data_IF_578726510452
#
_entry.id   IF_578726510452
#
_cell.length_a   1.000
_cell.length_b   1.000
_cell.length_c   1.000
_cell.angle_alpha   90.00
_cell.angle_beta   90.00
_cell.angle_gamma   90.00
#
_symmetry.space_group_name_H-M   'P 1'
#
loop_
_entity.id
_entity.type
_entity.pdbx_description
1 polymer ?
#
# COMPACT_ATOMS: atom_id res chain seq x y z
N UNK A 1 -10.75 16.16 -23.12
CA UNK A 1 -10.86 15.39 -22.19
C UNK A 1 -10.48 15.50 -21.27
N UNK A 2 -10.80 15.88 -20.38
CA UNK A 2 -10.00 16.34 -18.72
C UNK A 2 -10.32 14.76 -18.14
N UNK A 3 -9.07 14.05 -18.47
CA UNK A 3 -8.55 12.75 -17.60
C UNK A 3 -8.31 12.64 -16.55
N UNK A 4 -8.83 12.51 -15.71
CA UNK A 4 -8.63 12.73 -13.98
C UNK A 4 -7.42 11.90 -13.43
N UNK A 5 -6.04 12.68 -12.88
CA UNK A 5 -5.11 12.68 -12.58
C UNK A 5 -5.08 11.18 -11.58
N UNK A 6 -4.16 10.57 -11.56
CA UNK A 6 -3.89 9.10 -10.37
C UNK A 6 -4.93 9.30 -9.26
N UNK A 7 -4.56 10.93 -8.08
CA UNK A 7 -5.51 10.45 -7.04
C UNK A 7 -6.93 10.83 -7.20
N UNK A 8 -7.52 11.60 -8.14
CA UNK A 8 -8.98 11.39 -8.60
C UNK A 8 -9.52 10.19 -8.90
N UNK A 9 -8.35 9.07 -9.46
CA UNK A 9 -9.15 7.92 -10.09
C UNK A 9 -9.16 7.00 -8.32
N UNK A 10 -7.61 7.30 -7.42
CA UNK A 10 -7.89 6.30 -6.15
C UNK A 10 -8.96 7.13 -5.34
N UNK A 11 -9.35 7.94 -5.14
CA UNK A 11 -10.96 8.85 -4.39
C UNK A 11 -12.15 7.96 -4.92
N UNK A 12 -11.82 8.16 -6.48
CA UNK A 12 -13.36 7.40 -7.03
C UNK A 12 -13.74 5.63 -6.70
N UNK A 13 -12.66 5.06 -6.87
CA UNK A 13 -12.44 3.69 -6.67
C UNK A 13 -12.60 3.48 -5.07
N UNK A 14 -12.01 4.15 -4.22
CA UNK A 14 -12.65 3.97 -2.92
C UNK A 14 -13.53 4.06 -2.33
N UNK A 15 -14.35 5.10 -3.05
CA UNK A 15 -15.40 5.30 -3.08
C UNK A 15 -16.59 4.41 -3.38
N UNK A 16 -16.53 3.70 -4.87
CA UNK A 16 -17.06 2.61 -5.16
C UNK A 16 -16.75 1.65 -4.28
N UNK A 17 -16.31 1.11 -4.23
CA UNK A 17 -15.22 -0.13 -2.73
C UNK A 17 -16.13 0.31 -1.43
N UNK A 18 -16.10 1.17 -0.89
CA UNK A 18 -17.09 2.34 0.04
C UNK A 18 -18.65 1.21 -0.05
N UNK A 19 -19.47 1.56 -1.23
CA UNK A 19 -20.46 1.43 -1.63
C UNK A 19 -20.92 -0.06 -2.41
N UNK A 20 -19.77 -0.57 -1.49
CA UNK A 20 -20.03 -1.87 -2.14
C UNK A 20 -20.34 -2.62 -3.54
N UNK A 21 -19.91 -1.57 -4.39
CA UNK A 21 -19.08 -1.95 -5.61
C UNK A 21 -17.92 -2.06 -6.52
N UNK A 22 -17.40 -3.25 -6.05
CA UNK A 22 -16.18 -3.81 -6.16
C UNK A 22 -15.99 -3.90 -7.89
N UNK A 23 -16.97 -3.99 -8.84
CA UNK A 23 -16.94 -4.21 -9.94
C UNK A 23 -16.34 -2.46 -10.79
N UNK A 24 -17.26 -1.74 -10.47
CA UNK A 24 -17.23 -0.38 -10.60
C UNK A 24 -15.68 0.24 -10.19
N UNK A 25 -15.38 -0.34 -9.00
CA UNK A 25 -13.84 -0.19 -8.45
C UNK A 25 -13.02 -0.88 -9.24
N UNK A 26 -13.14 -2.10 -9.37
CA UNK A 26 -12.06 -2.92 -10.38
C UNK A 26 -12.05 -1.81 -11.93
N UNK A 27 -13.36 -1.67 -12.47
CA UNK A 27 -12.96 -0.92 -13.87
C UNK A 27 -12.65 0.26 -13.74
N UNK A 28 -12.86 1.31 -12.51
CA UNK A 28 -12.19 2.55 -12.68
C UNK A 28 -10.44 2.55 -11.96
N UNK A 29 -10.08 1.48 -11.59
CA UNK A 29 -8.62 0.99 -11.53
C UNK A 29 -7.86 0.69 -13.18
N UNK A 30 -8.52 -0.59 -13.62
CA UNK A 30 -8.24 -0.73 -14.65
C UNK A 30 -8.14 -0.06 -15.76
N UNK A 31 -9.13 1.03 -16.30
CA UNK A 31 -9.38 2.53 -17.19
C UNK A 31 -8.03 2.96 -16.53
N UNK A 32 -7.57 3.82 -15.36
CA UNK A 32 -6.47 3.99 -15.34
C UNK A 32 -5.26 3.60 -15.72
N UNK A 33 -5.36 2.63 -14.94
CA UNK A 33 -3.67 1.46 -15.54
C UNK A 33 -3.62 1.16 -17.38
N UNK A 34 -4.68 1.61 -18.08
CA UNK A 34 -4.83 0.85 -19.51
C UNK A 34 -4.46 2.49 -20.07
N UNK A 35 -5.10 3.40 -19.35
CA UNK A 35 -4.94 4.95 -20.15
C UNK A 35 -4.02 6.20 -19.46
N UNK A 36 -3.97 6.65 -18.76
CA UNK A 36 -2.68 7.47 -17.75
C UNK A 36 -1.45 6.97 -17.74
N UNK A 37 -1.98 5.83 -16.84
CA UNK A 37 -0.62 5.27 -16.23
C UNK A 37 0.18 4.72 -17.55
N UNK A 38 -0.06 4.16 -18.36
CA UNK A 38 1.05 4.19 -19.54
C UNK A 38 1.99 5.49 -19.93
N UNK A 39 1.51 6.54 -19.66
CA UNK A 39 2.54 7.63 -20.06
C UNK A 39 3.10 8.49 -18.99
N UNK A 40 3.03 7.84 -17.83
CA UNK A 40 3.11 8.49 -16.55
C UNK A 40 5.19 8.14 -16.21
N UNK A 41 5.70 6.86 -16.55
CA UNK A 41 7.21 6.60 -16.35
C UNK A 41 7.71 6.37 -17.86
N UNK A 42 8.93 6.93 -17.54
CA UNK A 42 9.56 6.99 -18.83
C UNK A 42 10.49 5.77 -18.96
N UNK A 43 11.20 5.35 -19.89
CA UNK A 43 12.06 4.14 -20.29
C UNK A 43 13.28 3.79 -19.06
N UNK A 44 13.96 5.15 -18.42
CA UNK A 44 14.74 5.22 -17.47
C UNK A 44 14.18 4.63 -16.04
N UNK A 45 12.59 5.01 -15.43
CA UNK A 45 12.08 5.09 -14.27
C UNK A 45 11.14 6.75 -13.69
N UNK A 46 11.89 7.36 -14.63
CA UNK A 46 11.90 9.08 -14.54
C UNK A 46 9.96 9.08 -14.65
N UNK A 47 9.75 10.37 -14.30
CA UNK A 47 8.21 10.66 -13.72
C UNK A 47 8.28 12.26 -14.76
N UNK A 48 8.56 12.54 -16.23
CA UNK A 48 8.68 13.56 -16.48
C UNK A 48 7.82 14.53 -16.31
N UNK A 49 6.42 14.26 -16.18
CA UNK A 49 5.51 15.42 -15.62
C UNK A 49 5.84 16.39 -14.06
N UNK A 50 6.57 15.00 -13.11
CA UNK A 50 6.70 15.53 -12.13
C UNK A 50 8.39 16.25 -11.92
N UNK A 51 9.29 15.60 -12.76
CA UNK A 51 10.20 16.56 -12.84
C UNK A 51 10.28 17.75 -13.11
N UNK A 52 9.78 18.02 -14.18
CA UNK A 52 9.61 19.75 -14.44
C UNK A 52 8.76 20.85 -13.36
N UNK A 53 8.64 20.07 -12.25
CA UNK A 53 7.93 21.21 -11.19
C UNK A 53 8.85 21.42 -10.06
N UNK A 54 8.38 22.82 -9.51
CA UNK A 54 8.93 23.23 -8.58
C UNK A 54 9.69 22.38 -7.27
N UNK A 55 9.43 21.21 -7.15
CA UNK A 55 9.83 20.54 -6.36
C UNK A 55 9.86 19.04 -6.57
N UNK A 56 10.72 18.32 -7.44
CA UNK A 56 10.58 17.54 -8.20
C UNK A 56 10.05 16.24 -7.04
N UNK A 57 11.53 16.05 -6.23
CA UNK A 57 11.40 14.91 -5.22
C UNK A 57 10.01 14.88 -4.48
N UNK A 58 9.33 15.84 -4.09
CA UNK A 58 8.28 15.24 -3.56
C UNK A 58 7.10 14.87 -4.49
N UNK A 59 7.22 15.83 -5.96
CA UNK A 59 6.34 14.89 -6.65
C UNK A 59 6.14 13.87 -7.14
N UNK A 60 7.70 13.75 -7.52
CA UNK A 60 7.75 12.04 -7.72
C UNK A 60 7.11 11.27 -6.53
N UNK A 61 7.60 11.40 -5.51
CA UNK A 61 7.05 10.92 -4.27
C UNK A 61 5.74 10.32 -4.00
N UNK A 62 4.69 11.60 -4.55
CA UNK A 62 3.17 12.26 -3.88
C UNK A 62 2.69 11.01 -5.69
N UNK A 63 2.85 11.04 -6.64
CA UNK A 63 3.08 10.60 -7.73
C UNK A 63 2.99 8.81 -7.63
N UNK A 64 3.61 8.91 -7.45
CA UNK A 64 4.57 7.12 -7.16
C UNK A 64 3.39 6.64 -5.95
N UNK A 65 3.09 7.59 -4.62
CA UNK A 65 1.67 7.14 -3.78
C UNK A 65 0.29 6.13 -4.25
N UNK A 66 0.28 7.63 -5.11
CA UNK A 66 -1.19 7.21 -6.16
C UNK A 66 -0.97 6.65 -7.24
N UNK A 67 0.01 5.91 -7.64
CA UNK A 67 -0.21 4.97 -8.23
C UNK A 67 -0.01 3.37 -7.59
N UNK A 68 1.08 3.35 -6.21
CA UNK A 68 1.07 2.55 -5.82
C UNK A 68 -0.48 2.03 -4.66
N UNK A 69 -1.52 2.88 -4.60
CA UNK A 69 -2.69 3.27 -3.81
C UNK A 69 -3.50 2.49 -4.92
N UNK A 70 -3.51 2.92 -6.27
CA UNK A 70 -4.26 2.55 -7.44
C UNK A 70 -4.08 1.00 -7.30
N UNK A 71 -2.89 0.69 -7.46
CA UNK A 71 -2.27 -1.00 -7.50
C UNK A 71 -3.35 -1.90 -6.48
N UNK A 72 -2.83 -1.47 -5.16
CA UNK A 72 -3.72 -2.25 -4.11
C UNK A 72 -4.76 -2.27 -3.83
N UNK A 73 -5.93 -1.28 -4.85
CA UNK A 73 -7.23 -1.28 -4.70
C UNK A 73 -7.13 -2.17 -5.79
N UNK A 74 -6.48 -1.91 -7.06
CA UNK A 74 -6.56 -3.32 -7.99
C UNK A 74 -6.18 -4.74 -7.23
N UNK A 75 -5.42 -4.99 -6.53
CA UNK A 75 -5.01 -6.12 -6.01
C UNK A 75 -6.15 -6.83 -5.16
N UNK A 76 -7.09 -5.85 -4.18
CA UNK A 76 -7.91 -5.99 -3.21
C UNK A 76 -9.17 -6.40 -4.30
N UNK A 77 -9.52 -5.50 -5.26
CA UNK A 77 -10.63 -6.36 -6.11
C UNK A 77 -10.30 -7.47 -7.39
N UNK A 78 -9.24 -8.18 -7.11
CA UNK A 78 -9.05 -9.26 -7.25
C UNK A 78 -8.17 -8.44 -9.40
N UNK A 79 -7.55 -7.57 -9.61
CA UNK A 79 -6.89 -7.24 -10.24
C UNK A 79 -5.86 -6.67 -10.50
N UNK A 80 -4.51 -7.14 -11.11
CA UNK A 80 -3.08 -7.67 -11.02
C UNK A 80 -2.54 -6.29 -11.79
N UNK A 81 -1.87 -4.98 -11.00
CA UNK A 81 -1.80 -3.83 -11.41
C UNK A 81 0.12 -3.28 -11.47
N UNK A 82 0.69 -4.69 -10.61
CA UNK A 82 1.82 -3.98 -10.28
C UNK A 82 2.84 -4.90 -11.13
N UNK A 83 2.33 -5.50 -11.74
CA UNK A 83 3.22 -6.04 -13.15
C UNK A 83 2.53 -5.71 -14.30
N UNK A 84 2.14 -5.07 -14.11
CA UNK A 84 1.83 -4.13 -15.56
C UNK A 84 2.49 -3.09 -16.05
N UNK A 85 3.19 -3.04 -17.71
CA UNK A 85 4.19 -1.94 -18.12
C UNK A 85 3.78 -0.99 -18.36
N UNK A 86 4.31 -0.10 -18.30
CA UNK A 86 3.77 1.22 -19.22
C UNK A 86 3.94 1.18 -21.01
N UNK A 87 3.79 1.82 -21.56
CA UNK A 87 4.33 1.95 -23.13
C UNK A 87 5.92 1.50 -23.03
N UNK A 88 6.94 2.20 -22.52
CA UNK A 88 7.57 2.17 -22.18
C UNK A 88 8.34 1.03 -21.44
N UNK A 89 7.56 -0.07 -20.98
CA UNK A 89 8.40 -1.48 -20.68
C UNK A 89 8.55 -0.83 -18.69
N UNK A 90 8.58 -0.07 -18.53
CA UNK A 90 8.67 0.21 -17.01
C UNK A 90 7.38 -0.32 -16.13
N UNK A 91 7.79 -0.44 -14.87
CA UNK A 91 6.89 -0.64 -13.94
C UNK A 91 6.85 0.41 -12.85
N UNK A 92 6.09 -0.11 -11.55
CA UNK A 92 5.83 0.69 -10.46
C UNK A 92 7.18 0.86 -9.59
N UNK A 93 7.88 -0.64 -10.32
CA UNK A 93 9.62 -0.78 -9.31
C UNK A 93 10.74 0.06 -9.82
N UNK A 94 10.34 0.18 -11.35
CA UNK A 94 11.18 0.94 -12.08
C UNK A 94 11.23 2.66 -11.09
N UNK A 95 9.96 3.12 -11.16
CA UNK A 95 9.84 4.25 -10.76
C UNK A 95 10.07 4.31 -9.70
N UNK A 96 10.04 3.76 -8.51
CA UNK A 96 10.65 3.52 -7.33
C UNK A 96 12.06 3.73 -7.09
N UNK A 97 12.84 2.73 -8.02
CA UNK A 97 14.02 2.56 -7.98
C UNK A 97 14.71 3.87 -8.15
N UNK A 98 13.88 4.94 -9.50
CA UNK A 98 14.68 6.04 -10.09
C UNK A 98 14.36 7.07 -8.81
N UNK A 99 13.02 7.01 -8.10
CA UNK A 99 13.25 7.82 -7.07
C UNK A 99 13.99 7.82 -6.24
N UNK A 100 14.54 6.71 -5.88
CA UNK A 100 15.78 6.75 -4.74
C UNK A 100 17.08 6.85 -5.14
N UNK A 101 17.07 7.55 -6.47
CA UNK A 101 18.76 8.09 -7.01
C UNK A 101 18.79 9.51 -6.28
N UNK A 102 17.87 10.12 -5.50
CA UNK A 102 17.88 11.61 -5.65
C UNK A 102 17.49 11.91 -3.92
N UNK A 103 18.08 12.72 -3.20
CA UNK A 103 17.37 13.51 -2.05
C UNK A 103 16.33 14.81 -2.65
N UNK A 104 15.78 15.31 -1.52
CA UNK A 104 14.89 16.35 -1.80
C UNK A 104 15.41 17.55 -1.93
N UNK A 105 16.86 17.62 -1.16
CA UNK A 105 17.91 18.50 -0.87
C UNK A 105 18.56 18.64 -2.46
N UNK A 106 18.98 17.48 -3.09
CA UNK A 106 19.38 17.69 -4.47
C UNK A 106 18.10 17.95 -5.92
N UNK A 107 16.91 18.04 -5.20
CA UNK A 107 15.60 18.35 -6.13
C UNK A 107 15.44 19.65 -5.41
N UNK A 108 16.13 20.55 -5.15
CA UNK A 108 15.84 21.84 -4.85
C UNK A 108 14.19 21.83 -3.81
N UNK A 109 14.51 20.71 -3.29
CA UNK A 109 13.08 20.51 -1.97
C UNK A 109 13.66 21.26 -0.38
N UNK A 110 13.12 21.26 0.42
CA UNK A 110 13.53 21.82 1.97
C UNK A 110 14.20 20.46 2.56
N UNK A 111 14.83 19.31 1.96
CA UNK A 111 15.62 18.51 2.81
C UNK A 111 14.99 17.17 3.77
N UNK A 112 13.33 16.84 3.06
CA UNK A 112 12.21 16.32 3.66
C UNK A 112 11.97 14.91 2.85
N UNK A 113 13.04 13.97 3.22
CA UNK A 113 13.14 12.70 1.77
C UNK A 113 12.62 11.68 2.48
N UNK A 114 12.13 11.82 3.70
CA UNK A 114 10.61 11.05 4.44
C UNK A 114 9.34 10.74 3.47
N UNK A 115 9.35 11.78 2.62
CA UNK A 115 8.13 11.43 1.80
C UNK A 115 8.13 10.22 0.93
N UNK A 116 9.08 9.83 0.67
CA UNK A 116 9.24 8.52 -0.09
C UNK A 116 9.75 7.03 0.89
N UNK A 117 9.64 6.82 2.04
CA UNK A 117 10.10 6.18 2.79
C UNK A 117 8.95 5.11 2.70
N UNK A 118 7.50 5.03 2.68
CA UNK A 118 6.53 4.84 2.71
C UNK A 118 6.08 3.90 1.70
N UNK A 119 6.87 4.78 0.13
CA UNK A 119 6.42 4.13 -1.38
C UNK A 119 8.04 2.56 -1.16
N UNK A 120 8.63 3.16 -0.73
CA UNK A 120 9.61 2.12 -0.73
C UNK A 120 9.65 1.04 -0.31
N UNK A 121 9.24 1.54 1.19
CA UNK A 121 8.37 -0.26 1.86
C UNK A 121 7.52 -0.92 0.85
N UNK A 122 6.50 0.07 0.66
CA UNK A 122 5.65 -0.68 -0.43
C UNK A 122 5.65 -1.46 -1.68
N UNK A 123 6.86 -1.06 -2.24
CA UNK A 123 7.34 -1.58 -3.28
C UNK A 123 8.32 -2.89 -3.16
N UNK A 124 9.19 -2.88 -1.96
CA UNK A 124 9.83 -3.89 -1.60
C UNK A 124 8.68 -4.84 -1.11
N UNK A 125 8.27 -4.95 -0.47
CA UNK A 125 7.26 -5.88 0.26
C UNK A 125 6.31 -7.04 -1.36
N UNK A 126 6.19 -5.94 -2.37
CA UNK A 126 5.56 -6.44 -3.49
C UNK A 126 6.51 -7.24 -4.43
N UNK A 127 7.70 -6.39 -4.47
CA UNK A 127 8.68 -7.00 -5.42
C UNK A 127 9.81 -7.83 -4.81
N UNK A 128 9.81 -7.97 -3.84
CA UNK A 128 10.64 -8.64 -2.83
C UNK A 128 12.10 -7.17 -2.67
N UNK A 129 12.66 -7.93 -1.80
CA UNK A 129 14.34 -7.10 -1.48
C UNK A 129 14.89 -7.89 -1.58
N UNK A 130 15.59 -8.58 -2.55
CA UNK A 130 17.18 -9.06 -3.15
C UNK A 130 17.81 -8.59 -2.55
N UNK A 131 18.81 -8.95 -2.14
CA UNK A 131 20.51 -8.14 -1.66
C UNK A 131 20.03 -6.95 -0.66
N UNK A 132 18.91 -6.72 0.18
CA UNK A 132 18.34 -6.22 0.79
C UNK A 132 18.47 -4.86 0.42
N UNK A 133 18.01 -4.79 -0.51
CA UNK A 133 18.36 -3.21 -1.59
C UNK A 133 17.60 -1.85 -1.15
N UNK A 134 16.33 -2.46 -0.70
CA UNK A 134 15.11 -1.44 -0.34
C UNK A 134 15.31 -1.47 1.40
N UNK A 135 15.46 -2.05 2.12
CA UNK A 135 16.15 -2.13 3.50
C UNK A 135 17.25 -1.55 3.91
N UNK A 136 18.27 -1.80 3.38
CA UNK A 136 19.40 -1.00 3.56
C UNK A 136 19.38 0.40 3.01
N UNK A 137 19.05 0.94 1.90
CA UNK A 137 18.62 2.32 1.26
C UNK A 137 17.64 2.79 2.61
N UNK A 138 16.60 2.14 3.17
CA UNK A 138 15.84 2.44 4.42
C UNK A 138 16.51 3.12 5.83
N UNK A 139 17.64 2.11 6.24
CA UNK A 139 18.29 1.50 7.00
C UNK A 139 19.53 3.36 7.10
N UNK A 140 19.59 3.44 5.82
CA UNK A 140 20.81 4.64 5.67
C UNK A 140 20.15 5.97 5.99
N UNK A 141 18.87 6.10 5.86
CA UNK A 141 18.57 7.20 5.59
C UNK A 141 17.18 7.24 7.20
N UNK A 142 16.95 6.53 7.66
CA UNK A 142 16.29 6.20 9.12
C UNK A 142 16.04 4.90 9.94
N UNK A 143 17.13 4.80 10.48
CA UNK A 143 17.53 3.83 11.38
C UNK A 143 16.39 3.48 12.28
N UNK A 144 14.83 4.44 12.71
CA UNK A 144 13.64 3.81 12.73
C UNK A 144 12.73 2.88 12.17
N UNK A 145 13.19 3.13 10.95
CA UNK A 145 12.35 2.47 10.08
C UNK A 145 11.71 1.17 10.91
N UNK A 146 11.88 0.69 10.84
CA UNK A 146 11.24 -0.83 11.46
C UNK A 146 10.16 -0.42 12.60
N UNK A 147 10.11 0.31 13.06
CA UNK A 147 9.01 1.18 14.04
C UNK A 147 8.03 1.86 13.33
N UNK A 148 8.42 2.45 12.27
CA UNK A 148 6.97 2.91 11.42
C UNK A 148 6.03 2.14 11.20
N UNK A 149 4.52 2.60 11.06
CA UNK A 149 3.58 2.37 10.86
C UNK A 149 3.82 1.69 9.26
N UNK A 150 4.30 2.09 8.36
CA UNK A 150 4.39 1.72 6.65
C UNK A 150 5.04 0.67 7.02
N UNK A 151 6.44 0.27 7.86
CA UNK A 151 6.83 -0.55 8.06
C UNK A 151 6.24 -2.25 8.67
N UNK A 152 5.14 -2.00 9.42
CA UNK A 152 4.24 -2.82 10.63
C UNK A 152 2.96 -3.11 9.06
N UNK A 153 2.57 -2.53 8.34
CA UNK A 153 1.66 -2.81 7.40
C UNK A 153 1.61 -3.56 6.07
N UNK A 154 3.24 -3.50 5.76
CA UNK A 154 3.94 -3.87 4.91
C UNK A 154 4.75 -4.79 5.16
N UNK A 155 4.20 -6.47 5.04
CA UNK A 155 5.44 -7.51 5.29
C UNK A 155 5.26 -8.35 3.83
N UNK A 156 6.08 -8.90 3.89
CA UNK A 156 7.26 -9.37 4.60
C UNK A 156 8.39 -8.09 3.91
N UNK A 157 9.26 -7.47 5.26
CA UNK A 157 10.40 -7.03 4.90
C UNK A 157 11.58 -6.92 5.89
N UNK A 158 12.78 -7.13 5.63
CA UNK A 158 13.99 -7.18 6.58
C UNK A 158 13.88 -5.81 7.24
N UNK A 159 13.93 -5.87 8.38
CA UNK A 159 14.28 -4.51 9.39
C UNK A 159 15.61 -4.19 9.51
N UNK A 160 16.75 -4.85 8.03
CA UNK A 160 18.03 -4.60 8.66
C UNK A 160 18.45 -4.84 9.46
N UNK A 161 18.23 -5.30 10.58
CA UNK A 161 18.91 -6.03 11.68
C UNK A 161 18.61 -4.77 12.84
N UNK A 162 17.72 -3.79 12.54
CA UNK A 162 17.43 -2.83 13.36
C UNK A 162 16.22 -3.28 14.36
N UNK A 163 16.02 -2.63 15.41
CA UNK A 163 14.63 -2.71 15.98
C UNK A 163 14.24 -1.50 16.04
N UNK A 164 12.72 -2.17 15.72
CA UNK A 164 11.89 -1.03 15.69
C UNK A 164 10.46 -1.02 16.74
N UNK A 165 11.01 -1.76 18.10
CA UNK A 165 10.20 -1.68 18.70
C UNK A 165 10.36 -0.62 19.97
N UNK A 166 9.25 0.50 20.36
CA UNK A 166 9.58 1.32 21.17
C UNK A 166 10.68 0.45 22.37
N UNK A 167 12.12 1.10 22.63
CA UNK A 167 12.74 0.64 23.87
C UNK A 167 11.71 -0.06 24.99
N UNK A 168 11.20 -1.05 25.26
CA UNK A 168 10.59 -1.34 26.41
C UNK A 168 11.62 -0.41 27.78
N UNK A 169 11.60 0.84 27.93
CA UNK A 169 12.34 1.78 29.20
C UNK A 169 11.58 1.11 30.34
N UNK A 170 11.57 -0.12 30.93
CA UNK A 170 11.75 -0.86 32.18
C UNK A 170 11.91 0.14 33.11
N UNK A 171 11.30 1.26 33.10
CA UNK A 171 11.07 2.12 34.20
C UNK A 171 10.05 2.29 34.90
N UNK A 172 8.63 0.81 35.17
CA UNK A 172 8.22 0.85 36.21
C UNK A 172 9.03 0.72 37.29
N UNK A 173 8.90 1.49 37.62
CA UNK A 173 9.11 1.01 39.47
C UNK A 173 8.21 0.36 40.27
N UNK A 174 8.08 -1.12 40.18
CA UNK A 174 6.94 -1.58 41.17
C UNK A 174 7.36 -0.99 42.89
N UNK A 175 6.29 -1.01 43.03
CA UNK A 175 6.10 -0.86 44.78
C UNK A 175 7.01 -1.59 45.10
N UNK A 176 7.40 -1.73 46.73
CA UNK A 176 8.45 -2.51 47.08
C UNK A 176 7.75 -2.89 48.28
N UNK A 177 6.86 -4.48 48.29
CA UNK A 177 6.56 -4.51 49.07
C UNK A 177 7.00 -5.84 50.40
N UNK A 178 7.67 -5.18 51.39
CA UNK A 178 8.72 -6.19 52.43
C UNK A 178 8.08 -7.48 53.02
N UNK A 179 8.54 -8.39 52.90
CA UNK A 179 8.31 -9.63 54.29
C UNK A 179 8.59 -10.81 53.86
N UNK A 180 9.57 -11.64 54.05
CA UNK A 180 9.56 -13.24 54.39
C UNK A 180 10.63 -14.05 53.61
N UNK A 181 12.12 -13.96 54.29
CA UNK A 181 12.96 -14.76 53.80
C UNK A 181 12.67 -16.58 54.25
N UNK A 182 12.68 -17.09 53.35
CA UNK A 182 13.55 -18.34 53.65
C UNK A 182 13.57 -19.57 52.50
N UNK A 183 14.97 -20.07 52.43
CA UNK A 183 15.42 -21.39 52.39
C UNK A 183 15.52 -21.69 50.84
N UNK A 184 17.11 -21.89 50.47
CA UNK A 184 17.54 -22.59 49.58
C UNK A 184 16.79 -24.31 49.56
N UNK A 185 16.89 -24.87 47.94
CA UNK A 185 17.48 -26.43 47.40
C UNK A 185 17.46 -25.92 46.23
N UNK A 186 18.34 -26.13 45.72
CA UNK A 186 19.13 -26.68 44.10
C UNK A 186 18.34 -27.94 44.04
N UNK A 187 17.29 -27.98 42.93
CA UNK A 187 17.49 -29.87 42.21
C UNK A 187 17.83 -29.09 40.80
N UNK A 188 18.82 -29.50 40.35
CA UNK A 188 19.16 -30.56 39.29
C UNK A 188 17.80 -31.23 38.64
N UNK A 189 17.40 -30.85 37.23
CA UNK A 189 16.35 -31.61 36.80
C UNK A 189 17.10 -31.48 35.26
N UNK A 190 16.63 -32.93 34.96
CA UNK A 190 17.28 -33.11 33.09
C UNK A 190 16.67 -32.14 32.05
N UNK A 191 17.21 -31.95 31.09
CA UNK A 191 16.79 -32.03 29.26
C UNK A 191 14.86 -32.10 29.02
N UNK A 192 14.47 -31.70 28.58
CA UNK A 192 13.82 -32.10 27.72
C UNK A 192 14.29 -30.91 26.08
N UNK A 193 14.53 -31.23 25.05
CA UNK A 193 14.55 -30.87 23.97
C UNK A 193 13.71 -31.79 22.56
N UNK A 194 12.53 -30.47 22.49
CA UNK A 194 11.53 -31.22 21.73
C UNK A 194 11.26 -29.81 20.89
N UNK A 195 11.13 -29.40 20.06
CA UNK A 195 11.04 -30.14 18.18
C UNK A 195 10.00 -28.93 17.41
N UNK A 196 10.44 -28.38 16.68
CA UNK A 196 9.80 -28.55 15.57
C UNK A 196 8.85 -27.67 15.07
N UNK A 197 8.92 -26.43 14.84
CA UNK A 197 7.39 -26.43 13.87
C UNK A 197 5.55 -26.25 13.88
N UNK A 198 5.21 -24.55 13.92
CA UNK A 198 3.72 -24.12 13.82
C UNK A 198 4.19 -23.78 12.46
N UNK A 199 3.27 -25.01 11.48
CA UNK A 199 2.71 -24.24 10.21
C UNK A 199 1.34 -23.70 10.54
N UNK A 200 0.89 -22.75 10.50
CA UNK A 200 -0.43 -21.82 9.77
C UNK A 200 -1.32 -22.01 8.46
N UNK A 201 -2.18 -23.33 8.78
CA UNK A 201 -2.98 -23.82 7.37
C UNK A 201 -4.09 -23.07 7.48
N UNK A 202 -4.30 -21.88 6.69
CA UNK A 202 -5.48 -21.31 6.16
C UNK A 202 -5.71 -21.51 4.77
N UNK A 203 -6.43 -22.65 4.23
CA UNK A 203 -7.23 -22.65 3.10
C UNK A 203 -8.65 -22.26 3.44
N UNK A 204 -9.28 -21.40 2.94
CA UNK A 204 -10.86 -21.56 2.16
C UNK A 204 -10.69 -21.68 1.29
N UNK A 205 -11.60 -23.15 0.47
CA UNK A 205 -11.66 -23.19 -0.56
C UNK A 205 -13.21 -23.67 -0.19
N UNK A 206 -14.04 -22.89 -0.07
CA UNK A 206 -15.37 -23.59 -0.60
C UNK A 206 -15.76 -23.80 -2.24
N UNK A 207 -15.98 -25.40 -2.32
CA UNK A 207 -16.58 -25.92 -3.39
C UNK A 207 -17.54 -25.58 -3.69
N UNK A 208 -18.18 -25.80 -4.63
CA UNK A 208 -19.56 -25.58 -5.24
C UNK A 208 -19.54 -26.98 -6.29
N UNK A 209 -20.76 -27.78 -6.27
CA UNK A 209 -21.08 -28.85 -6.81
C UNK A 209 -22.61 -29.09 -6.28
N UNK A 210 -23.97 -28.75 -6.77
CA UNK A 210 -24.31 -28.61 -7.97
C UNK A 210 -25.86 -29.51 -7.79
N UNK A 211 -26.80 -29.50 -8.76
CA UNK A 211 -27.89 -29.50 -8.97
C UNK A 211 -28.88 -30.00 -8.69
N UNK A 212 -30.56 -29.63 -8.81
CA UNK A 212 -32.00 -30.02 -8.60
C UNK A 212 -32.37 -28.49 -8.43
N UNK A 213 -33.71 -28.28 -9.97
CA UNK A 213 -34.58 -27.68 -10.20
C UNK A 213 -35.95 -28.34 -9.50
N UNK A 214 -37.27 -28.24 -8.50
CA UNK A 214 -38.20 -27.78 -9.87
C UNK A 214 -38.86 -25.88 -9.39
N UNK A 215 -39.32 -25.40 -9.89
CA UNK A 215 -40.45 -24.70 -10.40
C UNK A 215 -41.23 -24.55 -8.85
N UNK A 216 -41.32 -22.80 -8.51
CA UNK A 216 -42.61 -22.14 -8.32
C UNK A 216 -42.43 -20.96 -8.94
N UNK A 217 -43.55 -20.33 -9.32
CA UNK A 217 -43.70 -19.16 -9.80
C UNK A 217 -44.61 -18.39 -8.34
N UNK A 218 -44.71 -17.30 -8.07
CA UNK A 218 -45.65 -16.40 -8.38
C UNK A 218 -45.43 -14.76 -8.69
N UNK A 219 -45.90 -14.35 -10.01
CA UNK A 219 -46.03 -13.06 -10.70
C UNK A 219 -46.03 -11.86 -9.29
N UNK A 220 -45.01 -10.75 -9.18
CA UNK A 220 -45.41 -10.08 -8.72
C UNK A 220 -45.06 -8.23 -9.20
N UNK A 221 -45.38 -7.55 -9.81
CA UNK A 221 -45.58 -6.37 -10.40
C UNK A 221 -44.80 -5.27 -9.88
N UNK A 222 -43.65 -4.79 -10.25
CA UNK A 222 -43.42 -3.89 -9.53
C UNK A 222 -42.57 -2.65 -10.48
N UNK A 223 -43.08 -1.88 -10.90
CA UNK A 223 -43.59 -0.83 -11.74
C UNK A 223 -42.36 -0.39 -11.95
N UNK A 224 -41.67 0.16 -12.87
CA UNK A 224 -40.79 1.35 -13.69
C UNK A 224 -40.82 2.45 -12.56
N UNK A 225 -39.64 3.12 -12.14
CA UNK A 225 -39.70 4.64 -11.93
C UNK A 225 -38.42 4.77 -12.28
N UNK A 226 -38.14 5.18 -13.81
CA UNK A 226 -37.09 6.10 -14.09
C UNK A 226 -36.88 7.82 -13.45
N UNK A 227 -35.87 7.55 -12.57
CA UNK A 227 -35.37 8.82 -11.86
C UNK A 227 -34.81 9.63 -13.05
N UNK A 228 -34.86 10.74 -13.79
CA UNK A 228 -34.45 11.41 -14.75
C UNK A 228 -33.79 11.86 -13.95
N UNK A 229 -32.60 12.64 -14.92
CA UNK A 229 -31.37 13.70 -14.77
C UNK A 229 -32.27 15.14 -14.04
N UNK A 230 -31.94 15.61 -13.20
CA UNK A 230 -31.88 16.79 -12.69
C UNK A 230 -30.59 17.84 -12.52
N UNK A 231 -29.83 18.55 -13.96
CA UNK A 231 -28.55 19.48 -13.39
C UNK A 231 -29.70 20.11 -12.74
N UNK A 232 -28.87 20.63 -11.69
CA UNK A 232 -28.44 22.16 -11.65
C UNK A 232 -28.20 22.61 -10.03
N UNK A 233 -26.97 23.47 -10.05
CA UNK A 233 -26.33 23.83 -8.83
C UNK A 233 -25.07 23.93 -8.54
N UNK A 234 -24.55 25.07 -8.76
CA UNK A 234 -23.33 25.23 -8.96
C UNK A 234 -22.26 25.23 -7.67
N UNK A 235 -21.00 25.25 -7.47
CA UNK A 235 -20.17 25.92 -6.65
C UNK A 235 -18.50 25.05 -7.15
N UNK A 236 -17.67 25.67 -7.49
CA UNK A 236 -15.97 25.89 -7.24
C UNK A 236 -15.62 24.45 -7.34
N UNK A 237 -14.79 24.55 -8.77
CA UNK A 237 -13.24 24.32 -8.46
C UNK A 237 -12.83 24.52 -10.49
N UNK A 238 -13.07 25.96 -10.59
CA UNK A 238 -12.19 26.30 -11.79
C UNK A 238 -10.81 26.89 -11.27
N UNK A 239 -9.68 26.87 -12.21
CA UNK A 239 -8.37 27.38 -12.41
C UNK A 239 -7.70 26.05 -11.93
N UNK A 240 -6.84 25.47 -13.02
CA UNK A 240 -5.41 25.52 -13.27
C UNK A 240 -4.97 24.84 -14.51
N UNK A 241 -5.48 25.44 -15.62
CA UNK A 241 -4.49 24.94 -16.75
C UNK A 241 -4.31 26.02 -17.45
N UNK A 242 -3.26 27.11 -17.31
CA UNK A 242 -2.30 27.47 -18.04
C UNK A 242 -1.11 27.79 -17.68
N UNK A 243 0.04 28.26 -18.70
CA UNK A 243 1.50 28.33 -18.81
C UNK A 243 2.22 27.05 -18.00
#
# INVERSE_FOLDING_TARGET
MNRAGPLAITTGASTLIFADDTAGAKKTVQEYFEGIYQNQIAANGDQPLKTVRTRPYHYRAYNLAAIIVNARIGQYVGYDAWQLKTKNGTTIQDACNYAMTFTATQSGGTGYDAELYPNVVAVATIYGDTDDKYSKWLASRDTSFPGQPSFLWNQPLSNAGLSGAPSSSSNYSTPNTIGGSSGSSNYVGNRVESGKEIAWLGSFSLAFCGLGHPTFSPVLCARTSNIANSADGPYLSAVYYTM
#
